data_IF_138236461570
#
_entry.id   IF_138236461570
#
_cell.length_a   1.000
_cell.length_b   1.000
_cell.length_c   1.000
_cell.angle_alpha   90.00
_cell.angle_beta   90.00
_cell.angle_gamma   90.00
#
_symmetry.space_group_name_H-M   'P 1'
#
loop_
_entity.id
_entity.type
_entity.pdbx_description
1 polymer ?
#
# COMPACT_ATOMS: atom_id res chain seq x y z
N UNK A 1 15.22 -5.05 13.18
CA UNK A 1 14.76 -5.68 12.23
C UNK A 1 12.84 -5.80 12.04
N UNK A 2 12.39 -6.35 12.95
CA UNK A 2 11.11 -6.56 12.90
C UNK A 2 9.94 -5.38 12.09
N UNK A 3 10.44 -4.22 13.18
CA UNK A 3 9.91 -3.32 12.77
C UNK A 3 9.63 -2.81 11.42
N UNK A 4 10.49 -3.00 10.45
CA UNK A 4 10.85 -2.37 9.52
C UNK A 4 9.98 -3.98 8.34
N UNK A 5 10.45 -4.94 8.74
CA UNK A 5 9.62 -6.03 8.00
C UNK A 5 7.86 -5.58 8.16
N UNK A 6 7.42 -5.10 9.20
CA UNK A 6 6.36 -4.99 9.59
C UNK A 6 6.01 -3.54 8.33
N UNK A 7 6.37 -2.45 8.36
CA UNK A 7 6.13 -1.65 7.57
C UNK A 7 6.09 -1.80 5.84
N UNK A 8 7.25 -2.42 5.42
CA UNK A 8 7.22 -3.42 4.23
C UNK A 8 5.60 -4.01 3.75
N UNK A 9 5.31 -5.09 4.72
CA UNK A 9 4.31 -5.88 4.64
C UNK A 9 2.77 -5.25 4.68
N UNK A 10 3.10 -4.30 5.45
CA UNK A 10 1.79 -3.01 5.76
C UNK A 10 1.58 -2.03 4.76
N UNK A 11 2.64 -2.01 3.88
CA UNK A 11 2.86 -0.88 2.96
C UNK A 11 2.84 -1.46 1.44
N UNK A 12 3.02 -2.67 1.40
CA UNK A 12 2.54 -3.96 0.37
C UNK A 12 0.84 -4.43 0.37
N UNK A 13 0.07 -4.17 1.70
CA UNK A 13 -0.87 -4.63 1.82
C UNK A 13 -2.03 -3.28 1.47
N UNK A 14 -1.74 -2.31 1.95
CA UNK A 14 -2.12 -0.83 1.50
C UNK A 14 -2.04 -0.29 0.05
N UNK A 15 -0.95 -0.81 -0.46
CA UNK A 15 -0.79 -1.03 -1.80
C UNK A 15 -1.55 -1.74 -3.17
N UNK A 16 -1.48 -2.59 -2.66
CA UNK A 16 -2.43 -3.90 -3.23
C UNK A 16 -3.97 -3.40 -2.98
N UNK A 17 -4.54 -2.71 -1.65
CA UNK A 17 -5.86 -2.80 -1.24
C UNK A 17 -6.17 -1.33 -2.50
N UNK A 18 -5.56 -0.33 -2.38
CA UNK A 18 -5.76 1.01 -2.77
C UNK A 18 -5.56 0.79 -4.29
N UNK A 19 -4.49 0.27 -5.08
CA UNK A 19 -4.39 0.61 -6.44
C UNK A 19 -5.62 -0.71 -6.77
N UNK A 20 -5.57 -1.80 -6.25
CA UNK A 20 -6.56 -2.79 -6.44
C UNK A 20 -7.83 -2.41 -6.87
N UNK A 21 -8.31 -1.90 -5.32
CA UNK A 21 -9.52 -1.05 -5.58
C UNK A 21 -9.75 -0.09 -7.02
N UNK A 22 -8.90 0.50 -6.83
CA UNK A 22 -8.94 1.79 -8.13
C UNK A 22 -9.20 1.00 -9.63
N UNK A 23 -8.26 0.15 -10.10
CA UNK A 23 -8.29 -0.61 -11.38
C UNK A 23 -9.71 -1.62 -11.23
N UNK A 24 -10.00 -1.81 -9.97
CA UNK A 24 -11.53 -2.70 -9.77
C UNK A 24 -12.60 -1.95 -10.00
N UNK A 25 -12.69 -0.63 -9.78
CA UNK A 25 -13.50 0.43 -10.08
C UNK A 25 -13.51 0.66 -11.27
N UNK A 26 -12.31 1.02 -12.10
CA UNK A 26 -12.31 1.74 -13.57
C UNK A 26 -12.16 0.40 -14.25
N UNK A 27 -12.01 -0.98 -14.29
CA UNK A 27 -12.18 -1.80 -15.43
C UNK A 27 -12.82 -2.70 -15.05
N UNK A 28 -13.79 -3.26 -14.24
CA UNK A 28 -15.05 -3.90 -13.89
C UNK A 28 -16.36 -3.17 -12.88
N UNK A 29 -16.11 -2.02 -13.04
CA UNK A 29 -16.74 -1.12 -12.18
C UNK A 29 -17.73 -1.66 -10.62
N UNK A 30 -16.52 -2.42 -10.40
CA UNK A 30 -17.06 -3.17 -9.16
C UNK A 30 -16.32 -2.51 -8.02
N UNK A 31 -17.54 -2.89 -6.70
CA UNK A 31 -17.04 -2.26 -5.47
C UNK A 31 -16.19 -3.02 -4.82
N UNK A 32 -14.87 -2.80 -3.89
CA UNK A 32 -13.74 -3.36 -3.44
C UNK A 32 -14.40 -3.07 -2.31
N UNK A 33 -14.62 -4.40 -1.52
CA UNK A 33 -15.44 -4.64 0.16
C UNK A 33 -14.23 -3.40 1.04
N UNK A 34 -13.17 -3.85 0.90
CA UNK A 34 -11.86 -2.67 1.95
C UNK A 34 -12.11 -1.38 1.79
N UNK A 35 -12.32 -1.42 0.29
CA UNK A 35 -12.99 0.61 0.30
C UNK A 35 -14.20 0.97 0.06
N UNK A 36 -14.96 0.18 0.55
CA UNK A 36 -16.76 0.60 0.86
C UNK A 36 -17.19 2.00 1.03
N UNK A 37 -15.73 2.41 2.51
CA UNK A 37 -15.96 3.37 3.39
C UNK A 37 -15.81 4.76 2.28
N UNK A 38 -14.95 4.23 1.33
CA UNK A 38 -14.29 5.63 0.26
C UNK A 38 -14.82 5.63 -1.59
N UNK A 39 -15.98 4.61 -1.42
CA UNK A 39 -16.66 4.09 -2.81
C UNK A 39 -17.35 5.90 -3.64
N UNK A 40 -17.56 6.85 -2.88
CA UNK A 40 -18.31 8.09 -3.56
C UNK A 40 -16.51 8.74 -4.13
N UNK A 41 -15.52 8.69 -3.70
CA UNK A 41 -14.28 9.04 -3.94
C UNK A 41 -13.70 8.30 -4.77
N UNK A 42 -13.92 7.02 -5.36
CA UNK A 42 -13.33 6.43 -6.40
C UNK A 42 -13.35 6.52 -7.55
N UNK A 43 -11.82 6.76 -8.37
CA UNK A 43 -11.13 5.88 -8.10
C UNK A 43 -10.07 6.24 -7.18
N UNK A 44 -10.04 7.62 -7.31
CA UNK A 44 -9.25 8.41 -6.53
C UNK A 44 -8.53 8.33 -5.33
N UNK A 45 -9.57 8.11 -4.58
CA UNK A 45 -9.37 7.80 -2.82
C UNK A 45 -8.05 6.18 -2.92
N UNK A 46 -8.82 5.27 -4.12
CA UNK A 46 -7.90 4.05 -4.26
C UNK A 46 -6.16 4.22 -4.68
N UNK A 47 -6.29 5.23 -5.62
CA UNK A 47 -5.25 5.88 -5.79
C UNK A 47 -4.07 6.14 -4.68
N UNK A 48 -4.71 6.92 -3.82
CA UNK A 48 -4.45 7.88 -2.40
C UNK A 48 -3.73 6.57 -1.51
N UNK A 49 -4.74 5.72 -1.36
CA UNK A 49 -4.19 4.56 -0.49
C UNK A 49 -3.04 3.76 -1.06
N UNK A 50 -3.09 3.71 -2.85
CA UNK A 50 -2.36 2.57 -2.69
C UNK A 50 -0.51 3.28 -3.21
N UNK A 51 -0.34 4.91 -2.93
CA UNK A 51 0.35 5.61 -2.61
C UNK A 51 0.91 5.49 -1.45
N UNK A 52 0.37 5.69 -0.53
CA UNK A 52 0.86 5.64 0.73
C UNK A 52 1.39 4.28 1.27
N UNK A 53 0.68 3.17 0.50
CA UNK A 53 0.93 2.04 1.00
C UNK A 53 2.32 2.16 0.69
N UNK A 54 2.54 2.55 -0.96
CA UNK A 54 3.94 2.19 -1.23
C UNK A 54 5.36 3.45 -0.97
N UNK A 55 4.57 4.61 -0.24
CA UNK A 55 5.35 5.04 0.52
C UNK A 55 6.11 4.25 1.67
N UNK A 56 5.09 3.41 2.40
CA UNK A 56 5.08 2.57 3.78
C UNK A 56 6.57 1.71 3.24
N UNK A 57 6.09 1.15 2.52
CA UNK A 57 6.62 -0.09 1.69
C UNK A 57 8.03 0.22 1.45
N UNK A 58 8.18 1.22 0.77
CA UNK A 58 9.61 1.74 0.78
C UNK A 58 10.55 2.55 1.89
N UNK A 59 9.89 2.92 2.51
CA UNK A 59 10.35 3.09 4.07
C UNK A 59 11.10 1.61 5.00
N UNK A 60 10.06 0.97 4.61
CA UNK A 60 10.35 -0.33 5.32
C UNK A 60 11.49 -1.12 5.01
N UNK A 61 11.97 -1.33 3.29
CA UNK A 61 13.18 -1.70 2.80
C UNK A 61 13.95 -0.79 2.85
N UNK A 62 13.76 0.32 2.48
CA UNK A 62 14.92 1.46 3.02
C UNK A 62 15.46 1.21 4.60
N UNK A 63 14.88 1.25 5.47
CA UNK A 63 15.09 0.63 6.96
C UNK A 63 16.39 -0.63 6.86
N UNK A 64 15.19 -1.65 6.22
CA UNK A 64 15.99 -3.16 6.21
C UNK A 64 17.33 -2.92 5.60
N UNK A 65 17.52 -2.02 4.57
CA UNK A 65 19.30 -2.22 3.85
C UNK A 65 19.87 -1.42 4.86
N UNK A 66 19.30 -0.26 5.62
CA UNK A 66 20.61 0.23 5.92
C UNK A 66 21.06 -0.76 7.56
N UNK A 67 19.99 -1.40 8.01
CA UNK A 67 20.34 -2.20 8.82
C UNK A 67 21.14 -3.69 8.73
N UNK A 68 21.15 -3.72 7.41
CA UNK A 68 21.94 -4.98 6.75
C UNK A 68 22.94 -3.87 6.40
N UNK A 69 23.07 -3.27 5.64
CA UNK A 69 24.74 -3.00 5.44
C UNK A 69 25.25 -2.01 7.34
N UNK A 70 25.24 -1.85 8.16
CA UNK A 70 25.58 -1.62 9.45
C UNK A 70 26.15 -2.78 10.04
N UNK A 71 25.70 -3.70 9.75
CA UNK A 71 26.24 -5.22 10.07
C UNK A 71 26.93 -6.29 9.55
N UNK A 72 27.63 -5.47 8.24
CA UNK A 72 28.69 -5.94 7.82
C UNK A 72 30.12 -5.10 7.74
#
# INVERSE_FOLDING_TARGET
MGLFIVFEIVGIVGMVQGFGSAIATELWNGDWTLMRWALDWQPVSGIAVGVVGLVIASVGWSGQKRIKASRR
#
